data_IF_226885449603
#
_entry.id   IF_226885449603
#
_cell.length_a   1.000
_cell.length_b   1.000
_cell.length_c   1.000
_cell.angle_alpha   90.00
_cell.angle_beta   90.00
_cell.angle_gamma   90.00
#
_symmetry.space_group_name_H-M   'P 1'
#
loop_
_entity.id
_entity.type
_entity.pdbx_description
1 polymer ?
#
# COMPACT_ATOMS: atom_id res chain seq x y z
N UNK A 1 7.48 13.46 -3.26
CA UNK A 1 6.57 14.37 -2.20
C UNK A 1 7.94 15.02 -1.71
N UNK A 2 8.04 16.37 -1.07
CA UNK A 2 8.87 16.72 -0.20
C UNK A 2 9.12 16.03 1.29
N UNK A 3 10.73 16.00 1.72
CA UNK A 3 11.02 15.47 2.67
C UNK A 3 10.59 16.11 3.87
N UNK A 4 9.55 16.18 5.23
CA UNK A 4 9.05 16.46 6.08
C UNK A 4 8.53 17.90 6.01
N UNK A 5 7.40 18.10 4.89
CA UNK A 5 7.09 19.28 4.84
C UNK A 5 5.32 19.20 5.30
N UNK A 6 4.81 18.20 5.96
CA UNK A 6 3.61 18.43 6.48
C UNK A 6 2.88 19.56 7.23
N UNK A 7 3.59 20.12 8.07
CA UNK A 7 3.50 21.39 8.59
C UNK A 7 3.37 22.88 7.87
N UNK A 8 4.27 22.48 6.46
CA UNK A 8 4.42 23.57 5.85
C UNK A 8 3.49 23.87 4.66
N UNK A 9 2.72 24.84 4.67
CA UNK A 9 2.24 25.76 4.30
C UNK A 9 2.38 25.87 2.40
N UNK A 10 2.93 25.56 2.10
CA UNK A 10 3.63 25.98 0.34
C UNK A 10 4.48 24.46 -0.18
N UNK A 11 4.82 23.54 0.57
CA UNK A 11 5.67 22.10 0.33
C UNK A 11 4.44 21.14 0.52
N UNK A 12 3.56 21.21 1.57
CA UNK A 12 2.82 19.66 2.05
C UNK A 12 1.85 19.55 1.07
N UNK A 13 2.82 18.69 -0.10
CA UNK A 13 1.87 17.89 -1.17
C UNK A 13 2.59 17.15 -1.61
N UNK A 14 2.16 15.79 -2.18
CA UNK A 14 2.40 15.04 -2.80
C UNK A 14 1.72 14.53 -4.48
N UNK A 15 2.85 13.82 -5.36
CA UNK A 15 2.55 13.72 -6.29
C UNK A 15 2.03 12.40 -6.69
N UNK A 16 0.96 11.63 -6.98
CA UNK A 16 1.19 10.53 -7.20
C UNK A 16 0.23 10.05 -8.77
N UNK A 17 1.35 9.11 -9.73
CA UNK A 17 0.60 8.85 -10.62
C UNK A 17 -0.70 7.20 -10.68
N UNK A 18 -1.46 7.37 -10.82
CA UNK A 18 -2.52 6.39 -11.00
C UNK A 18 -2.27 5.32 -11.22
N UNK A 19 -2.68 3.94 -11.04
CA UNK A 19 -1.78 2.68 -11.38
C UNK A 19 -3.17 1.86 -10.97
N UNK A 20 -4.39 2.15 -10.56
CA UNK A 20 -5.03 0.74 -10.21
C UNK A 20 -5.02 1.07 -8.17
N UNK A 21 -5.39 0.19 -7.88
CA UNK A 21 -5.88 -0.34 -6.30
C UNK A 21 -4.18 0.13 -5.96
N UNK A 22 -3.07 -0.16 -6.32
CA UNK A 22 -1.93 -0.06 -5.65
C UNK A 22 -1.61 1.53 -5.72
N UNK A 23 -2.54 1.95 -6.01
CA UNK A 23 -1.78 3.54 -5.90
C UNK A 23 -2.07 3.77 -4.52
N UNK A 24 -2.73 3.37 -3.88
CA UNK A 24 -2.68 3.12 -2.29
C UNK A 24 -1.53 3.23 -1.56
N UNK A 25 -0.82 2.31 -2.00
CA UNK A 25 0.59 1.97 -1.30
C UNK A 25 1.72 3.43 -1.73
N UNK A 26 1.37 3.57 -3.25
CA UNK A 26 2.22 4.76 -3.39
C UNK A 26 2.07 5.92 -2.48
N UNK A 27 0.66 6.40 -2.54
CA UNK A 27 -0.07 7.16 -1.65
C UNK A 27 0.46 7.19 -0.18
N UNK A 28 0.83 5.87 0.75
CA UNK A 28 1.36 5.67 1.58
C UNK A 28 2.61 6.45 1.89
N UNK A 29 4.05 6.02 0.63
CA UNK A 29 4.89 6.07 0.59
C UNK A 29 5.13 7.85 0.38
N UNK A 30 4.71 8.11 -0.30
CA UNK A 30 4.63 9.56 -0.52
C UNK A 30 4.20 10.60 0.81
N UNK A 31 2.91 9.88 1.24
CA UNK A 31 2.75 10.35 2.84
C UNK A 31 3.67 10.55 4.01
N UNK A 32 4.63 9.29 3.78
CA UNK A 32 5.72 8.93 4.78
C UNK A 32 7.06 10.01 4.45
N UNK A 33 7.24 10.17 2.99
CA UNK A 33 8.53 11.28 2.93
C UNK A 33 7.78 12.62 3.30
N UNK A 34 6.35 13.41 3.21
CA UNK A 34 6.19 14.34 3.64
C UNK A 34 5.62 14.38 5.29
N UNK A 35 5.93 13.13 5.51
CA UNK A 35 6.36 13.20 7.75
C UNK A 35 7.99 12.65 7.43
N UNK A 36 8.45 13.41 6.70
CA UNK A 36 10.06 13.18 6.78
C UNK A 36 10.77 11.54 7.16
N UNK A 37 10.15 10.45 6.55
CA UNK A 37 10.88 9.34 6.16
C UNK A 37 11.72 9.14 5.22
N UNK A 38 13.03 8.71 5.05
CA UNK A 38 13.82 8.77 3.97
C UNK A 38 13.52 7.47 3.45
N UNK A 39 13.80 6.97 2.40
CA UNK A 39 14.26 5.62 1.59
C UNK A 39 15.13 4.85 2.64
N UNK A 40 14.34 3.93 2.79
CA UNK A 40 15.08 2.25 3.50
C UNK A 40 16.71 2.24 3.30
N UNK A 41 16.98 2.30 1.88
CA UNK A 41 18.33 2.14 1.23
C UNK A 41 18.93 3.80 1.30
N UNK A 42 18.66 4.79 2.01
CA UNK A 42 19.04 5.77 2.62
C UNK A 42 20.43 5.67 3.41
N UNK A 43 21.62 6.27 3.03
CA UNK A 43 22.82 6.34 3.48
C UNK A 43 22.51 6.78 5.42
N UNK A 44 21.35 7.39 6.06
CA UNK A 44 20.49 7.69 7.21
C UNK A 44 19.94 6.13 8.07
N UNK A 45 19.89 5.83 6.78
CA UNK A 45 19.06 4.32 7.17
C UNK A 45 20.14 2.80 7.65
N UNK A 46 20.80 3.23 6.93
CA UNK A 46 22.19 2.16 7.20
C UNK A 46 22.22 1.24 8.50
N UNK A 47 22.12 2.50 9.68
CA UNK A 47 22.05 1.57 11.04
C UNK A 47 20.73 0.79 10.98
N UNK A 48 19.68 1.08 10.65
CA UNK A 48 18.44 0.13 10.83
C UNK A 48 18.48 -1.22 9.76
N UNK A 49 19.53 -1.35 8.58
CA UNK A 49 19.52 -2.21 7.86
C UNK A 49 19.58 -3.46 8.75
N UNK A 50 18.60 -4.42 8.66
CA UNK A 50 19.14 -5.87 9.03
C UNK A 50 19.49 -6.31 8.17
N UNK A 51 19.50 -7.71 8.29
CA UNK A 51 20.36 -9.05 7.30
C UNK A 51 19.72 -9.14 5.75
N UNK A 52 18.05 -8.84 6.16
CA UNK A 52 17.51 -9.38 4.79
C UNK A 52 15.95 -9.20 5.62
N UNK A 53 15.45 -7.78 4.40
CA UNK A 53 14.29 -7.53 4.88
C UNK A 53 12.85 -7.66 3.93
N UNK A 54 11.68 -7.68 3.35
CA UNK A 54 11.01 -7.46 2.76
C UNK A 54 11.03 -5.78 2.09
N UNK A 55 11.11 -5.29 1.39
CA UNK A 55 11.12 -4.41 0.46
C UNK A 55 9.29 -3.66 1.18
N UNK A 56 9.65 -2.67 2.28
CA UNK A 56 8.72 -2.24 2.98
C UNK A 56 8.15 -0.76 2.58
N UNK A 57 6.93 -0.05 3.05
CA UNK A 57 6.83 0.67 2.63
C UNK A 57 7.92 2.28 2.24
N UNK A 58 8.42 2.20 2.87
CA UNK A 58 9.74 3.22 1.71
C UNK A 58 10.85 2.59 1.49
N UNK A 59 10.59 1.70 0.96
CA UNK A 59 11.34 0.98 -0.40
C UNK A 59 11.13 1.67 -1.59
N UNK A 60 12.33 2.10 -2.43
CA UNK A 60 12.50 2.41 -3.48
C UNK A 60 11.89 2.16 -4.92
N UNK A 61 12.36 0.55 -4.60
CA UNK A 61 11.82 -0.02 -5.58
C UNK A 61 10.48 -1.26 -5.29
N UNK A 62 9.81 -1.25 -6.23
CA UNK A 62 8.57 -2.67 -6.04
C UNK A 62 9.37 -3.82 -7.23
N UNK A 63 9.52 -4.75 -6.22
CA UNK A 63 9.37 -6.16 -7.16
C UNK A 63 8.72 -7.08 -5.77
N UNK A 64 8.95 -8.37 -6.38
CA UNK A 64 8.70 -9.59 -5.76
C UNK A 64 8.93 -9.82 -4.60
N UNK A 65 9.83 -9.42 -3.58
CA UNK A 65 9.95 -9.40 -2.28
C UNK A 65 9.19 -8.05 -1.79
N UNK A 66 8.43 -6.92 -2.14
CA UNK A 66 7.79 -5.84 -1.60
C UNK A 66 6.51 -6.92 -0.46
N UNK A 67 6.44 -5.98 0.46
CA UNK A 67 5.58 -6.00 1.43
C UNK A 67 5.16 -5.17 2.11
N UNK A 68 4.23 -4.40 1.22
CA UNK A 68 4.07 -2.71 1.19
C UNK A 68 2.83 -3.16 2.89
N UNK A 69 2.52 -3.59 3.37
CA UNK A 69 2.05 -4.03 4.85
C UNK A 69 2.69 -3.55 5.80
N UNK A 70 3.77 -2.68 5.89
CA UNK A 70 5.07 -3.06 7.18
C UNK A 70 5.65 -1.88 7.05
N UNK A 71 5.94 -0.77 7.86
CA UNK A 71 7.09 -0.03 8.12
C UNK A 71 8.44 -1.24 8.33
N UNK A 72 9.62 -0.15 8.00
CA UNK A 72 10.83 -0.37 8.54
C UNK A 72 11.02 0.12 9.79
N UNK A 73 11.90 -0.12 10.94
CA UNK A 73 12.64 0.39 11.91
C UNK A 73 13.42 2.05 11.44
N UNK A 74 13.48 2.33 10.23
CA UNK A 74 14.14 3.72 10.20
C UNK A 74 12.72 4.35 9.69
N UNK A 75 12.11 4.18 9.07
CA UNK A 75 10.75 4.45 9.00
C UNK A 75 10.18 5.04 10.00
N UNK A 76 10.26 4.08 11.18
CA UNK A 76 9.69 4.60 12.86
C UNK A 76 10.52 5.82 13.62
N UNK A 77 11.77 5.53 13.02
CA UNK A 77 12.50 6.02 14.00
C UNK A 77 12.74 7.74 13.30
N UNK A 78 12.32 7.82 11.81
CA UNK A 78 12.29 9.46 11.48
C UNK A 78 11.20 9.68 11.56
N UNK A 79 10.12 9.22 11.41
CA UNK A 79 8.59 9.89 12.12
C UNK A 79 8.28 10.27 13.35
N UNK A 80 9.40 9.30 14.44
CA UNK A 80 8.84 9.71 16.09
C UNK A 80 9.95 10.76 16.31
N UNK A 81 11.16 11.10 15.83
CA UNK A 81 11.67 11.93 15.78
C UNK A 81 11.20 13.23 15.73
N UNK A 82 10.62 13.21 14.00
CA UNK A 82 9.67 14.25 13.69
C UNK A 82 8.84 14.83 14.32
N UNK A 83 7.92 14.21 14.87
CA UNK A 83 6.92 14.09 15.79
C UNK A 83 7.03 15.03 17.13
N UNK A 84 8.31 14.13 17.82
CA UNK A 84 8.87 14.63 19.05
C UNK A 84 9.46 15.55 18.93
N UNK A 85 10.13 16.15 17.70
CA UNK A 85 10.81 17.73 17.42
C UNK A 85 9.72 18.69 17.11
N UNK A 86 8.13 18.36 16.76
CA UNK A 86 7.34 19.22 17.03
C UNK A 86 7.17 19.83 15.69
N UNK A 87 7.50 19.19 14.70
CA UNK A 87 7.14 19.42 13.21
C UNK A 87 5.66 18.96 12.94
N UNK A 88 5.26 17.59 13.50
CA UNK A 88 3.66 17.70 13.30
C UNK A 88 2.71 18.45 14.11
N UNK A 89 3.12 19.69 14.59
CA UNK A 89 1.94 20.37 15.73
C UNK A 89 0.89 20.53 14.63
N UNK A 90 0.72 20.73 13.21
CA UNK A 90 -0.72 20.88 12.38
C UNK A 90 -1.60 19.38 12.48
N UNK A 91 -1.02 18.95 12.72
CA UNK A 91 -1.93 16.94 13.53
C UNK A 91 -2.60 17.25 14.60
N UNK A 92 -2.42 17.70 15.06
CA UNK A 92 -3.22 17.82 16.73
C UNK A 92 -4.48 18.32 17.01
N UNK A 93 -5.06 19.29 15.93
CA UNK A 93 -6.36 19.50 15.92
C UNK A 93 -7.82 18.15 15.57
N UNK A 94 -8.12 17.94 15.73
CA UNK A 94 -9.57 16.90 15.35
C UNK A 94 -10.14 18.06 14.27
N UNK A 95 -9.99 17.27 12.98
CA UNK A 95 -11.02 17.76 11.68
C UNK A 95 -12.55 18.17 12.19
N UNK A 96 -12.97 19.59 11.93
CA UNK A 96 -14.68 19.42 12.11
C UNK A 96 -15.47 18.73 11.20
N UNK A 97 -14.65 18.01 10.06
CA UNK A 97 -15.73 17.00 9.61
C UNK A 97 -15.36 16.19 9.31
N UNK A 98 -15.52 14.83 8.96
CA UNK A 98 -15.66 13.27 8.69
C UNK A 98 -15.43 13.47 7.17
N UNK A 99 -14.30 13.33 6.60
CA UNK A 99 -15.14 13.19 5.08
C UNK A 99 -14.67 11.59 5.40
N UNK A 100 -14.53 10.06 5.78
CA UNK A 100 -14.31 8.84 5.87
C UNK A 100 -15.84 8.71 5.55
N UNK A 101 -16.66 8.94 6.22
CA UNK A 101 -18.13 8.54 6.55
C UNK A 101 -18.46 7.59 7.72
N UNK A 102 -19.44 6.68 7.84
CA UNK A 102 -19.61 5.81 8.42
C UNK A 102 -18.26 4.80 8.10
N UNK A 103 -17.65 4.54 9.72
CA UNK A 103 -16.57 2.98 8.90
C UNK A 103 -17.34 1.78 9.41
N UNK A 104 -18.35 2.15 10.13
CA UNK A 104 -18.77 0.65 10.22
C UNK A 104 -18.96 -0.55 9.26
N UNK A 105 -19.32 0.11 8.11
CA UNK A 105 -20.05 -0.89 6.67
C UNK A 105 -18.58 -0.91 5.72
N UNK A 106 -17.21 -0.39 6.11
CA UNK A 106 -16.38 -0.77 5.10
C UNK A 106 -16.31 -2.06 4.68
N UNK A 107 -16.33 -2.19 3.80
CA UNK A 107 -15.71 -3.64 3.05
C UNK A 107 -14.53 -2.95 2.52
N UNK A 108 -13.65 -4.58 2.56
CA UNK A 108 -12.21 -4.44 1.89
C UNK A 108 -12.57 -3.85 0.28
N UNK A 109 -11.22 -3.77 -0.10
CA UNK A 109 -11.21 -2.93 -1.71
C UNK A 109 -11.51 -4.53 -2.56
N UNK A 110 -10.91 -5.76 -2.24
CA UNK A 110 -11.38 -6.53 -3.29
C UNK A 110 -12.67 -6.95 -3.10
N UNK A 111 -13.58 -6.42 -1.77
CA UNK A 111 -14.90 -7.00 -1.99
C UNK A 111 -16.00 -6.17 -3.00
N UNK A 112 -14.94 -4.75 -3.26
CA UNK A 112 -15.67 -3.73 -4.04
C UNK A 112 -15.24 -4.43 -5.60
N UNK A 113 -13.65 -5.09 -5.84
CA UNK A 113 -13.19 -4.76 -7.35
C UNK A 113 -12.81 -6.23 -7.09
N UNK A 114 -13.23 -7.13 -8.33
CA UNK A 114 -12.68 -8.34 -8.26
C UNK A 114 -11.47 -8.31 -9.00
N UNK A 115 -10.83 -9.52 -9.16
CA UNK A 115 -9.34 -9.59 -9.52
C UNK A 115 -9.34 -8.85 -11.38
N UNK A 116 -10.25 -9.27 -11.75
CA UNK A 116 -10.47 -9.33 -13.47
C UNK A 116 -10.32 -7.21 -13.55
N UNK A 117 -11.38 -6.90 -12.30
CA UNK A 117 -11.22 -5.59 -12.27
C UNK A 117 -10.47 -4.44 -12.03
N UNK A 118 -9.66 -5.73 -10.66
CA UNK A 118 -8.04 -4.89 -10.71
C UNK A 118 -7.62 -4.94 -11.91
N UNK A 119 -7.04 -5.73 -12.63
CA UNK A 119 -6.50 -6.01 -13.93
C UNK A 119 -7.23 -4.76 -15.15
N UNK A 120 -8.39 -4.63 -15.26
CA UNK A 120 -8.82 -3.96 -16.15
C UNK A 120 -7.68 -1.73 -15.75
N UNK A 121 -8.14 -1.41 -14.14
CA UNK A 121 -7.89 -0.48 -13.16
C UNK A 121 -6.24 -0.42 -13.53
N UNK A 122 -5.36 -1.25 -14.04
CA UNK A 122 -4.05 -1.19 -14.31
C UNK A 122 -3.87 -1.50 -15.84
N UNK A 123 -4.17 -2.48 -16.69
CA UNK A 123 -4.40 -2.40 -17.72
C UNK A 123 -5.38 -1.76 -19.35
N UNK A 124 -6.16 -1.62 -18.06
CA UNK A 124 -7.24 -1.21 -19.43
C UNK A 124 -8.06 -1.96 -19.23
N UNK A 125 -9.09 -1.47 -20.05
CA UNK A 125 -10.78 -2.75 -20.03
C UNK A 125 -10.32 -4.03 -20.96
N UNK A 126 -11.01 -4.81 -20.61
CA UNK A 126 -10.80 -5.77 -20.50
C UNK A 126 -9.67 -7.16 -20.41
N UNK A 127 -8.82 -6.49 -20.06
CA UNK A 127 -7.42 -6.75 -18.82
C UNK A 127 -8.22 -7.92 -18.26
N UNK A 128 -7.42 -9.13 -17.68
CA UNK A 128 -8.20 -10.21 -16.65
C UNK A 128 -7.02 -10.67 -16.21
N UNK A 129 -7.60 -11.49 -15.37
CA UNK A 129 -6.48 -12.02 -14.08
C UNK A 129 -5.85 -13.63 -15.12
N UNK A 130 -4.24 -13.41 -15.01
CA UNK A 130 -3.98 -14.79 -15.54
C UNK A 130 -4.31 -16.34 -14.48
N UNK A 131 -4.50 -16.91 -14.70
CA UNK A 131 -5.44 -18.12 -14.25
C UNK A 131 -4.33 -18.85 -13.87
N UNK A 132 -2.76 -19.11 -14.44
CA UNK A 132 -1.70 -19.87 -13.92
C UNK A 132 -0.66 -19.26 -12.93
N UNK A 133 -1.68 -18.14 -12.57
CA UNK A 133 -0.23 -17.33 -11.63
C UNK A 133 -0.70 -17.55 -10.24
N UNK A 134 0.11 -17.10 -9.21
CA UNK A 134 0.08 -17.46 -8.26
C UNK A 134 -1.35 -16.36 -7.66
N UNK A 135 -1.98 -17.16 -6.58
CA UNK A 135 -3.12 -16.11 -6.14
C UNK A 135 -2.58 -15.38 -4.94
N UNK A 136 -3.58 -14.22 -4.90
CA UNK A 136 -2.79 -13.27 -3.69
C UNK A 136 -1.57 -12.82 -3.81
N UNK A 137 -0.62 -13.37 -4.51
CA UNK A 137 0.55 -12.69 -4.84
C UNK A 137 0.25 -11.24 -5.89
N UNK A 138 1.52 -11.13 -6.16
CA UNK A 138 1.67 -10.18 -7.33
C UNK A 138 0.50 -10.16 -8.69
N UNK A 139 -0.17 -9.53 -8.57
CA UNK A 139 -1.36 -9.53 -9.63
C UNK A 139 -0.87 -9.52 -11.08
N UNK A 140 -1.08 -10.54 -11.94
CA UNK A 140 -0.15 -10.70 -13.29
C UNK A 140 -1.97 -10.72 -13.84
N UNK A 141 -1.93 -9.87 -15.26
CA UNK A 141 -2.87 -9.85 -16.00
C UNK A 141 -2.61 -9.92 -17.53
N UNK A 142 -3.62 -10.21 -18.07
CA UNK A 142 -3.26 -10.15 -19.46
C UNK A 142 -3.17 -8.96 -20.09
N UNK A 143 -2.66 -9.17 -21.47
CA UNK A 143 -2.58 -7.57 -22.31
C UNK A 143 -4.31 -7.82 -23.48
N UNK A 144 -4.02 -6.62 -24.10
CA UNK A 144 -5.36 -6.56 -25.43
C UNK A 144 -5.12 -7.98 -26.26
N UNK A 145 -4.71 -8.75 -26.15
CA UNK A 145 -4.10 -10.30 -26.90
C UNK A 145 -4.65 -11.73 -26.10
N UNK A 146 -4.83 -11.49 -24.75
CA UNK A 146 -5.22 -12.31 -23.72
C UNK A 146 -3.91 -13.09 -23.31
N UNK A 147 -4.17 -14.39 -22.88
CA UNK A 147 -2.97 -14.96 -22.52
C UNK A 147 -1.55 -15.47 -23.31
N UNK A 148 -1.87 -15.49 -24.50
CA UNK A 148 -1.42 -16.02 -25.84
C UNK A 148 0.22 -15.20 -25.63
N UNK A 149 -0.10 -13.98 -25.47
CA UNK A 149 1.00 -13.20 -25.58
C UNK A 149 1.81 -13.41 -23.94
N UNK A 150 1.60 -13.85 -22.89
CA UNK A 150 1.58 -14.09 -21.75
C UNK A 150 1.21 -12.62 -20.94
N UNK A 151 1.46 -12.95 -19.69
CA UNK A 151 0.69 -11.92 -18.64
C UNK A 151 1.96 -10.68 -18.41
N UNK A 152 1.31 -10.02 -17.43
CA UNK A 152 1.96 -8.78 -17.05
C UNK A 152 1.70 -8.12 -15.43
N UNK A 153 3.12 -7.80 -15.02
CA UNK A 153 2.78 -7.22 -13.63
C UNK A 153 3.43 -5.85 -13.40
N UNK A 154 2.68 -5.06 -12.31
CA UNK A 154 3.49 -4.36 -11.63
C UNK A 154 4.30 -4.66 -10.10
N UNK A 155 4.15 -5.80 -10.07
CA UNK A 155 4.89 -6.46 -8.46
C UNK A 155 3.66 -6.25 -7.17
N UNK A 156 2.71 -5.59 -7.39
CA UNK A 156 1.75 -5.05 -6.42
C UNK A 156 0.54 -6.49 -6.36
N UNK A 157 0.08 -6.88 -4.82
CA UNK A 157 -0.52 -7.87 -4.58
C UNK A 157 -1.97 -7.46 -5.10
N UNK A 158 -2.41 -8.66 -4.78
CA UNK A 158 -4.19 -8.71 -5.12
C UNK A 158 -4.57 -7.75 -4.12
N UNK A 159 -5.52 -7.23 -3.91
CA UNK A 159 -6.54 -6.14 -3.02
C UNK A 159 -6.81 -7.49 -2.16
N UNK A 160 -6.54 -6.68 -0.64
CA UNK A 160 -7.03 -7.08 0.43
C UNK A 160 -8.87 -7.45 0.39
N UNK A 161 -9.20 -8.83 0.45
CA UNK A 161 -10.90 -9.06 0.50
C UNK A 161 -10.83 -9.67 -0.72
N UNK A 162 -10.01 -9.62 -1.73
CA UNK A 162 -10.25 -10.37 -2.72
C UNK A 162 -10.45 -12.09 -2.60
N UNK A 163 -11.58 -12.53 -3.38
CA UNK A 163 -12.06 -13.63 -2.94
C UNK A 163 -10.99 -14.75 -4.13
N UNK A 164 -10.37 -15.67 -2.85
CA UNK A 164 -9.37 -16.45 -3.55
C UNK A 164 -9.65 -18.21 -3.25
N UNK A 165 -10.49 -18.47 -2.78
CA UNK A 165 -11.57 -19.80 -2.47
C UNK A 165 -12.62 -19.76 -1.87
N UNK A 166 -13.06 -21.26 -1.44
CA UNK A 166 -14.25 -20.99 -0.78
C UNK A 166 -14.34 -20.78 1.05
N UNK A 167 -15.08 -19.26 0.84
CA UNK A 167 -15.08 -18.99 2.34
C UNK A 167 -13.53 -18.60 2.51
N UNK A 168 -12.78 -18.05 1.26
CA UNK A 168 -11.24 -17.69 1.91
C UNK A 168 -11.30 -16.44 1.26
N UNK A 169 -10.25 -14.99 1.16
CA UNK A 169 -9.80 -13.81 0.49
C UNK A 169 -8.45 -13.71 0.98
N UNK A 170 -8.01 -13.15 0.10
CA UNK A 170 -7.10 -12.32 0.06
C UNK A 170 -6.51 -11.50 1.16
N UNK A 171 -5.64 -11.44 2.12
CA UNK A 171 -4.66 -10.57 3.18
C UNK A 171 -3.57 -10.27 3.26
N UNK A 172 -3.18 -9.43 3.27
CA UNK A 172 -1.54 -9.29 3.11
C UNK A 172 -0.71 -10.57 2.69
N UNK A 173 -1.50 -10.55 1.02
CA UNK A 173 -0.79 -11.22 0.11
C UNK A 173 -1.11 -12.59 0.47
N UNK A 174 -1.77 -13.16 1.12
CA UNK A 174 -2.01 -14.53 0.93
C UNK A 174 -3.41 -14.66 1.37
N UNK A 175 -3.70 -16.11 0.88
CA UNK A 175 -4.62 -16.70 0.59
C UNK A 175 -5.50 -17.20 2.21
N UNK A 176 -6.47 -16.66 3.13
CA UNK A 176 -6.37 -17.12 4.47
C UNK A 176 -8.38 -17.07 4.53
N UNK A 177 -8.54 -17.49 5.52
CA UNK A 177 -10.05 -17.97 5.88
C UNK A 177 -10.57 -16.65 6.57
N UNK A 178 -11.82 -16.40 5.37
CA UNK A 178 -12.60 -15.00 5.58
C UNK A 178 -12.23 -15.16 7.32
N UNK A 179 -11.85 -13.95 8.11
CA UNK A 179 -12.13 -13.84 9.64
C UNK A 179 -13.37 -12.24 9.21
N UNK A 180 -14.31 -12.38 9.83
CA UNK A 180 -14.83 -10.83 9.68
C UNK A 180 -13.93 -9.97 10.93
N UNK A 181 -13.67 -10.42 11.76
CA UNK A 181 -13.17 -9.62 12.89
C UNK A 181 -11.98 -9.42 12.27
N UNK A 182 -10.78 -9.93 11.66
CA UNK A 182 -10.03 -9.04 10.67
C UNK A 182 -10.31 -7.68 10.07
N UNK A 183 -11.26 -7.54 10.10
CA UNK A 183 -11.94 -6.22 9.52
C UNK A 183 -11.69 -4.96 10.76
N UNK A 184 -12.02 -5.57 12.22
CA UNK A 184 -12.12 -4.82 13.11
C UNK A 184 -10.59 -3.94 12.93
N UNK A 185 -10.95 -2.30 12.74
CA UNK A 185 -9.49 -0.74 13.00
C UNK A 185 -8.97 -1.52 14.54
N UNK A 186 -7.82 -2.01 13.72
CA UNK A 186 -6.39 -2.12 14.70
C UNK A 186 -6.14 -0.46 15.08
N UNK A 187 -5.68 -0.17 16.18
CA UNK A 187 -4.65 0.91 16.44
C UNK A 187 -3.39 0.37 15.44
N UNK A 188 -2.66 1.69 14.85
CA UNK A 188 -1.58 1.43 14.50
C UNK A 188 -0.33 0.87 15.28
N UNK A 189 0.11 -0.31 15.18
CA UNK A 189 1.71 -0.32 16.39
C UNK A 189 3.06 -0.59 15.05
N UNK A 190 3.72 -0.29 15.66
CA UNK A 190 4.76 -0.52 15.57
C UNK A 190 5.08 -1.84 14.87
#
# INVERSE_FOLDING_TARGET
>A
AELGTMSDKTSSCALVQDNGLSAAFTIAHELGHVLNMPHDDDIKCEQYRGVRHPNMVMSRMLDHNTYPWSWSECSRHFLTEYLEGGYGECLLDRPGTNQLGDMSTRKQPGEDYTEDRQCELVYGRGSKICSYMPICKPLWCTTDVGEEEGCRTQHMPWADGTPCGKHQWCQRGECVTRDPIALQPINGAW
#
